data_IF_814105523593
#
_entry.id   IF_814105523593
#
_cell.length_a   1.000
_cell.length_b   1.000
_cell.length_c   1.000
_cell.angle_alpha   90.00
_cell.angle_beta   90.00
_cell.angle_gamma   90.00
#
_symmetry.space_group_name_H-M   'P 1'
#
loop_
_entity.id
_entity.type
_entity.pdbx_description
1 polymer ?
#
# COMPACT_ATOMS: atom_id res chain seq x y z
N UNK A 1 3.38 -4.92 5.51
CA UNK A 1 2.41 -4.60 4.76
C UNK A 1 1.22 -5.37 5.35
N UNK A 2 0.30 -4.17 5.43
CA UNK A 2 -1.33 -4.22 5.99
C UNK A 2 -2.34 -4.44 4.99
N UNK A 3 -2.26 -6.18 4.84
CA UNK A 3 -3.82 -6.25 4.30
C UNK A 3 -4.82 -6.00 4.92
N UNK A 4 -5.81 -5.60 4.96
CA UNK A 4 -7.13 -4.99 5.52
C UNK A 4 -8.05 -5.70 4.71
N UNK A 5 -8.08 -6.93 5.11
CA UNK A 5 -8.91 -8.26 5.05
C UNK A 5 -10.01 -8.16 6.04
N UNK A 6 -11.05 -7.65 5.52
CA UNK A 6 -12.73 -7.41 6.21
C UNK A 6 -13.15 -8.95 7.03
N UNK A 7 -12.84 -9.33 8.02
CA UNK A 7 -13.67 -10.40 8.81
C UNK A 7 -14.26 -9.67 9.97
N UNK A 8 -15.21 -9.49 10.22
CA UNK A 8 -16.01 -9.34 11.99
C UNK A 8 -15.51 -10.60 12.91
N UNK A 9 -14.96 -10.33 13.72
CA UNK A 9 -15.05 -11.32 14.74
C UNK A 9 -16.14 -10.97 15.63
N UNK A 10 -17.26 -11.79 16.03
CA UNK A 10 -18.26 -10.88 16.67
C UNK A 10 -18.21 -11.72 18.17
N UNK A 11 -17.42 -11.06 19.05
CA UNK A 11 -17.38 -11.80 20.71
C UNK A 11 -18.84 -11.75 21.00
N UNK A 12 -18.96 -12.77 21.67
CA UNK A 12 -20.63 -13.10 22.14
C UNK A 12 -20.23 -13.03 23.88
N UNK A 13 -20.47 -11.94 24.46
CA UNK A 13 -20.21 -12.59 25.79
C UNK A 13 -21.88 -12.73 26.26
N UNK A 14 -22.43 -13.54 27.29
CA UNK A 14 -23.40 -13.85 27.50
C UNK A 14 -23.80 -13.29 28.78
N UNK A 15 -24.82 -12.35 28.96
CA UNK A 15 -25.45 -11.72 30.06
C UNK A 15 -26.95 -12.48 30.59
N UNK A 16 -27.39 -12.74 31.56
CA UNK A 16 -28.16 -13.68 31.67
C UNK A 16 -28.85 -11.72 32.83
N UNK A 17 -29.80 -11.76 32.49
CA UNK A 17 -31.12 -11.08 33.30
C UNK A 17 -32.56 -11.74 33.25
N UNK A 18 -33.23 -11.90 34.20
CA UNK A 18 -34.29 -12.55 34.27
C UNK A 18 -35.32 -11.51 34.10
N UNK A 19 -36.49 -11.63 33.72
CA UNK A 19 -37.87 -11.32 33.83
C UNK A 19 -38.60 -9.47 33.47
N UNK A 20 -39.14 -9.44 32.55
CA UNK A 20 -39.90 -8.74 32.43
C UNK A 20 -41.09 -9.15 31.62
N UNK A 21 -43.05 -9.13 31.54
CA UNK A 21 -43.61 -10.08 30.93
C UNK A 21 -44.43 -8.57 29.69
N UNK A 22 -44.40 -10.13 28.72
CA UNK A 22 -45.42 -9.65 27.82
C UNK A 22 -45.71 -8.05 27.63
N UNK A 23 -45.91 -7.89 26.38
CA UNK A 23 -47.27 -7.20 25.82
C UNK A 23 -46.76 -7.60 24.16
N UNK A 24 -47.65 -8.28 23.36
CA UNK A 24 -48.35 -8.15 22.19
C UNK A 24 -48.79 -7.61 21.27
N UNK A 25 -48.10 -6.86 20.10
CA UNK A 25 -49.09 -6.22 19.11
C UNK A 25 -47.41 -6.03 18.28
N UNK A 26 -47.49 -5.34 16.84
CA UNK A 26 -48.25 -6.05 15.53
C UNK A 26 -47.75 -5.77 14.82
N UNK A 27 -48.06 -7.06 13.67
CA UNK A 27 -47.37 -6.98 12.59
C UNK A 27 -47.45 -5.60 11.94
N UNK A 28 -46.26 -5.10 11.43
CA UNK A 28 -45.57 -4.35 10.22
C UNK A 28 -44.64 -4.79 9.46
N UNK A 29 -45.59 -4.53 7.91
CA UNK A 29 -45.11 -5.10 6.66
C UNK A 29 -44.12 -4.67 6.51
N UNK A 30 -42.61 -5.34 6.33
CA UNK A 30 -41.12 -4.74 5.78
C UNK A 30 -41.79 -4.43 4.60
N UNK A 31 -41.35 -3.39 4.24
CA UNK A 31 -41.42 -2.52 2.80
C UNK A 31 -39.46 -2.66 2.63
N UNK A 32 -39.25 -3.50 1.46
CA UNK A 32 -38.00 -3.68 1.01
C UNK A 32 -37.86 -2.53 0.16
N UNK A 33 -36.21 -1.71 1.01
CA UNK A 33 -35.42 -0.68 -0.04
C UNK A 33 -34.15 -1.56 0.11
N UNK A 34 -33.38 -0.59 -1.19
CA UNK A 34 -31.90 -1.42 -1.64
C UNK A 34 -31.38 -1.61 -0.47
N UNK A 35 -30.48 -3.06 -1.21
CA UNK A 35 -29.52 -3.95 -0.50
C UNK A 35 -28.83 -2.83 0.60
N UNK A 36 -28.22 -3.24 1.41
CA UNK A 36 -28.02 -2.89 2.28
C UNK A 36 -28.44 -1.39 3.64
N UNK A 37 -29.42 -1.14 3.60
CA UNK A 37 -29.88 -0.77 4.58
C UNK A 37 -30.55 -1.18 5.93
N UNK A 38 -30.11 -1.70 6.74
CA UNK A 38 -30.80 -2.35 7.64
C UNK A 38 -31.38 -0.99 8.55
N UNK A 39 -33.01 -1.03 8.15
CA UNK A 39 -33.44 -0.21 9.39
C UNK A 39 -33.25 -0.40 10.81
N UNK A 40 -32.64 0.34 11.19
CA UNK A 40 -32.13 0.60 12.74
C UNK A 40 -32.81 0.27 13.64
N UNK A 41 -31.90 -0.40 14.68
CA UNK A 41 -33.13 -1.06 15.97
C UNK A 41 -33.87 -0.11 17.25
N UNK A 42 -35.04 -0.55 17.27
CA UNK A 42 -35.43 0.77 18.23
C UNK A 42 -34.53 0.88 19.27
N UNK A 43 -34.69 2.14 19.47
CA UNK A 43 -33.29 2.59 20.19
C UNK A 43 -31.44 2.88 20.03
N UNK A 44 -31.41 2.71 18.65
CA UNK A 44 -30.16 3.40 18.15
C UNK A 44 -30.44 4.41 16.88
N UNK A 45 -29.62 5.05 17.17
CA UNK A 45 -29.20 6.73 16.30
C UNK A 45 -29.36 6.11 14.70
N UNK A 46 -30.29 7.08 14.01
CA UNK A 46 -30.74 6.70 12.68
C UNK A 46 -30.22 8.10 12.36
N UNK A 47 -29.01 8.09 11.87
CA UNK A 47 -28.50 9.08 11.07
C UNK A 47 -27.76 9.02 9.87
N UNK A 48 -28.42 9.15 8.86
CA UNK A 48 -27.51 8.45 7.45
C UNK A 48 -25.95 8.35 7.24
N UNK A 49 -25.65 9.45 7.53
CA UNK A 49 -24.26 10.19 7.59
C UNK A 49 -23.49 8.77 8.91
N UNK A 50 -23.80 8.18 9.53
CA UNK A 50 -23.26 7.35 10.73
C UNK A 50 -22.99 6.18 10.12
N UNK A 51 -22.45 5.16 10.44
CA UNK A 51 -22.34 3.62 10.48
C UNK A 51 -22.11 3.29 12.19
N UNK A 52 -22.74 2.44 12.26
CA UNK A 52 -22.69 2.08 13.78
C UNK A 52 -22.33 2.78 15.09
N UNK A 53 -23.03 3.81 15.29
CA UNK A 53 -22.61 4.87 16.65
C UNK A 53 -23.61 4.55 17.56
N UNK A 54 -23.16 4.81 18.74
CA UNK A 54 -24.45 4.58 20.03
C UNK A 54 -24.82 6.09 20.77
N UNK A 55 -25.54 5.72 21.31
CA UNK A 55 -25.92 7.42 22.13
C UNK A 55 -24.95 7.26 23.09
N UNK A 56 -24.70 8.51 23.30
CA UNK A 56 -23.74 9.26 24.46
C UNK A 56 -24.75 9.62 25.38
N UNK A 57 -24.59 10.15 26.63
CA UNK A 57 -25.63 11.50 27.70
C UNK A 57 -24.22 11.80 28.16
N UNK A 58 -22.94 11.63 28.05
CA UNK A 58 -21.65 12.15 28.00
C UNK A 58 -21.02 12.77 27.40
N UNK A 59 -20.42 13.92 27.09
CA UNK A 59 -19.61 14.64 26.51
C UNK A 59 -18.04 14.07 26.73
N UNK A 60 -17.89 13.44 25.87
CA UNK A 60 -16.54 12.85 25.79
C UNK A 60 -15.83 13.00 24.41
N UNK A 61 -14.57 13.65 24.44
CA UNK A 61 -13.75 13.99 23.44
C UNK A 61 -12.79 12.64 23.00
N UNK A 62 -12.94 11.88 22.12
CA UNK A 62 -11.74 11.20 21.61
C UNK A 62 -10.15 12.13 21.45
N UNK A 63 -9.62 11.73 22.69
CA UNK A 63 -8.01 12.78 22.68
C UNK A 63 -6.85 11.89 22.33
N UNK A 64 -7.13 10.71 22.60
CA UNK A 64 -6.21 9.81 22.04
C UNK A 64 -6.78 8.31 21.48
N UNK A 65 -5.69 8.18 20.14
CA UNK A 65 -6.01 6.30 19.44
C UNK A 65 -4.49 5.61 19.60
N UNK A 66 -4.95 4.41 19.81
CA UNK A 66 -3.51 3.77 20.33
C UNK A 66 -2.98 3.77 19.05
N UNK A 67 -1.92 3.59 18.81
CA UNK A 67 -1.19 3.08 17.90
C UNK A 67 -1.07 1.82 17.26
N UNK A 68 -1.29 1.60 16.12
CA UNK A 68 -1.30 0.11 15.70
C UNK A 68 -0.08 -0.70 15.83
N UNK A 69 0.35 -2.05 16.10
CA UNK A 69 1.28 -2.87 16.34
C UNK A 69 1.86 -3.21 15.43
N UNK A 70 3.10 -2.97 15.48
CA UNK A 70 4.07 -2.98 14.26
C UNK A 70 4.21 -4.63 13.66
N UNK A 71 3.80 -4.94 12.56
CA UNK A 71 3.92 -6.32 12.48
C UNK A 71 5.36 -6.73 11.84
N UNK A 72 6.09 -8.45 12.56
CA UNK A 72 6.92 -8.74 12.37
C UNK A 72 7.39 -10.19 12.40
N UNK A 73 8.26 -10.69 11.74
CA UNK A 73 8.43 -12.03 11.13
C UNK A 73 9.54 -12.77 11.54
N UNK A 74 10.64 -11.74 11.88
CA UNK A 74 12.46 -12.35 12.53
C UNK A 74 12.26 -11.48 13.79
N UNK A 75 13.36 -11.78 14.77
CA UNK A 75 13.27 -11.30 15.66
C UNK A 75 14.50 -10.42 15.58
N UNK A 76 15.24 -10.04 16.33
CA UNK A 76 16.54 -8.81 16.86
C UNK A 76 17.56 -9.94 16.47
N UNK A 77 17.47 -11.37 16.58
CA UNK A 77 18.48 -12.49 16.65
C UNK A 77 18.22 -13.39 15.12
N UNK A 78 17.48 -12.59 14.32
CA UNK A 78 17.00 -13.37 12.80
C UNK A 78 16.24 -14.79 13.07
N UNK A 79 15.70 -14.77 14.46
CA UNK A 79 14.98 -16.10 15.00
C UNK A 79 13.15 -15.79 13.94
N UNK A 80 12.85 -16.81 13.40
CA UNK A 80 11.71 -16.77 13.02
C UNK A 80 10.34 -16.83 13.92
N UNK A 81 9.72 -15.91 13.74
CA UNK A 81 8.36 -15.79 15.21
C UNK A 81 6.98 -16.68 14.07
N UNK A 82 7.14 -17.56 14.24
CA UNK A 82 6.63 -18.36 12.79
C UNK A 82 6.00 -19.76 13.99
N UNK A 83 4.77 -20.24 14.33
CA UNK A 83 4.77 -21.49 14.83
C UNK A 83 5.21 -22.56 14.47
N UNK A 84 5.29 -22.76 13.12
CA UNK A 84 5.73 -23.71 12.05
C UNK A 84 7.20 -23.77 12.00
N UNK A 85 7.92 -22.19 11.72
CA UNK A 85 9.27 -22.01 11.24
C UNK A 85 8.95 -21.89 10.11
N UNK A 86 7.84 -21.80 9.22
CA UNK A 86 7.48 -22.21 7.98
C UNK A 86 8.04 -20.98 7.40
N UNK A 87 8.94 -20.48 5.99
CA UNK A 87 8.97 -19.02 5.42
C UNK A 87 7.53 -19.34 4.49
N UNK A 88 6.83 -18.38 3.80
CA UNK A 88 5.61 -17.84 3.13
C UNK A 88 6.92 -18.09 1.61
N UNK A 89 7.98 -18.64 1.29
CA UNK A 89 8.86 -18.73 0.27
C UNK A 89 9.58 -19.70 0.45
N UNK A 90 10.27 -19.72 -1.45
CA UNK A 90 11.34 -20.91 -1.09
C UNK A 90 12.79 -20.34 -1.35
N UNK A 91 13.55 -20.77 -1.09
CA UNK A 91 14.69 -20.79 -0.47
C UNK A 91 15.65 -20.05 -1.71
N UNK A 92 15.54 -20.50 -2.81
CA UNK A 92 15.67 -19.89 -4.26
C UNK A 92 15.34 -18.89 -4.38
N UNK A 93 13.84 -18.41 -3.70
CA UNK A 93 13.18 -16.91 -3.69
C UNK A 93 13.85 -16.36 -2.49
N UNK A 94 14.51 -16.98 -1.54
CA UNK A 94 15.07 -15.84 -0.71
C UNK A 94 16.20 -15.88 -1.79
N UNK A 95 17.09 -16.68 -2.07
CA UNK A 95 18.64 -15.91 -2.37
C UNK A 95 18.24 -14.95 -3.37
N UNK A 96 17.29 -15.45 -4.56
CA UNK A 96 17.25 -13.98 -5.51
C UNK A 96 16.65 -12.52 -4.79
N UNK A 97 16.09 -12.24 -3.85
CA UNK A 97 15.54 -11.38 -3.39
C UNK A 97 16.86 -10.96 -2.69
N UNK A 98 17.94 -11.58 -1.89
CA UNK A 98 19.13 -11.07 -1.58
C UNK A 98 19.81 -10.29 -2.34
N UNK A 99 20.37 -11.50 -3.37
CA UNK A 99 20.65 -10.99 -4.93
C UNK A 99 20.50 -9.56 -4.93
N UNK A 100 18.91 -9.52 -5.64
CA UNK A 100 18.77 -8.04 -5.93
C UNK A 100 19.04 -6.95 -4.84
N UNK A 101 18.67 -7.43 -3.50
CA UNK A 101 19.23 -6.59 -2.30
C UNK A 101 20.49 -5.66 -2.45
N UNK A 102 21.52 -7.09 -2.62
CA UNK A 102 22.75 -6.75 -2.48
C UNK A 102 23.12 -6.18 -3.82
N UNK A 103 22.75 -5.94 -5.36
CA UNK A 103 22.63 -5.68 -6.41
C UNK A 103 22.21 -3.75 -6.29
N UNK A 104 21.39 -3.57 -5.60
CA UNK A 104 20.92 -2.04 -5.37
C UNK A 104 21.42 -2.00 -4.82
N UNK A 105 22.13 -2.00 -3.51
CA UNK A 105 23.17 -1.10 -3.07
C UNK A 105 24.65 -1.18 -3.41
N UNK A 106 25.26 -2.18 -4.11
CA UNK A 106 26.47 -2.11 -5.14
C UNK A 106 25.77 -0.69 -6.30
N UNK A 107 24.94 -1.13 -6.89
CA UNK A 107 24.77 0.02 -7.59
C UNK A 107 24.90 1.51 -7.22
N UNK A 108 24.03 1.65 -6.08
CA UNK A 108 23.82 2.65 -5.26
C UNK A 108 25.18 3.57 -4.97
N UNK A 109 26.05 2.28 -4.67
CA UNK A 109 27.57 2.90 -4.38
C UNK A 109 28.02 3.83 -5.49
N UNK A 110 28.15 3.01 -6.54
CA UNK A 110 29.01 3.34 -7.72
C UNK A 110 28.21 4.44 -8.01
N UNK A 111 26.92 4.84 -8.34
CA UNK A 111 26.13 5.65 -8.99
C UNK A 111 25.83 7.33 -8.52
N UNK A 112 25.72 6.78 -7.11
CA UNK A 112 26.33 8.27 -5.66
C UNK A 112 27.85 8.76 -5.92
N UNK A 113 28.90 7.46 -6.37
CA UNK A 113 30.16 7.98 -6.68
C UNK A 113 30.51 8.78 -8.10
N UNK A 114 29.27 8.27 -9.15
CA UNK A 114 29.67 9.12 -10.40
C UNK A 114 29.01 10.37 -10.08
N UNK A 115 27.81 10.60 -9.78
CA UNK A 115 27.21 11.63 -9.33
C UNK A 115 28.23 12.85 -8.76
N UNK A 116 29.13 12.48 -7.97
CA UNK A 116 30.02 13.12 -7.11
C UNK A 116 31.25 13.43 -7.81
N UNK A 117 31.42 13.00 -9.09
CA UNK A 117 32.11 13.23 -10.37
C UNK A 117 31.80 13.97 -10.86
N UNK A 118 30.61 14.55 -11.26
CA UNK A 118 29.56 15.31 -12.19
C UNK A 118 29.55 14.87 -13.27
N UNK A 119 29.40 13.39 -13.56
CA UNK A 119 29.18 12.69 -14.62
C UNK A 119 27.92 12.32 -14.89
N UNK A 120 26.99 12.45 -14.04
CA UNK A 120 25.56 12.02 -13.82
C UNK A 120 25.05 13.91 -13.25
N UNK A 121 24.24 14.00 -13.50
CA UNK A 121 23.20 15.47 -13.19
C UNK A 121 22.61 15.04 -11.69
N UNK A 122 22.01 14.08 -11.15
CA UNK A 122 21.74 13.91 -9.73
C UNK A 122 21.63 11.68 -9.50
N UNK A 123 21.51 11.85 -8.26
CA UNK A 123 21.39 10.44 -8.24
C UNK A 123 20.97 10.68 -6.62
N UNK A 124 19.55 9.11 -6.15
CA UNK A 124 18.79 8.92 -4.97
C UNK A 124 19.77 7.44 -4.80
N UNK A 125 19.74 7.05 -3.37
CA UNK A 125 20.28 5.82 -3.06
C UNK A 125 19.40 4.78 -2.65
N UNK A 126 19.00 3.80 -2.16
CA UNK A 126 17.81 3.15 -1.46
C UNK A 126 18.11 2.76 -0.22
N UNK A 127 19.63 3.03 0.19
CA UNK A 127 20.39 2.13 1.54
C UNK A 127 18.66 2.86 2.58
N UNK A 128 18.71 1.13 3.24
CA UNK A 128 17.83 0.68 4.46
C UNK A 128 16.47 0.76 3.73
N UNK A 129 16.23 0.69 2.39
CA UNK A 129 14.76 1.23 2.14
C UNK A 129 14.70 -0.59 0.54
N UNK A 130 15.84 -1.34 0.87
CA UNK A 130 15.77 -2.26 -0.11
C UNK A 130 14.60 -3.65 0.32
N UNK A 131 14.98 -3.62 1.46
CA UNK A 131 13.69 -5.05 1.40
C UNK A 131 12.23 -4.48 1.67
N UNK A 132 11.88 -3.06 1.57
CA UNK A 132 10.80 -3.24 1.63
C UNK A 132 10.19 -2.44 0.32
N UNK A 133 11.19 -2.36 -0.66
CA UNK A 133 10.87 -2.41 -2.30
C UNK A 133 11.33 -4.35 -2.72
N UNK A 134 11.35 -5.06 -2.18
CA UNK A 134 11.45 -6.62 -2.96
C UNK A 134 10.57 -6.95 -2.02
N UNK A 135 10.12 -6.79 -1.19
CA UNK A 135 9.32 -7.40 0.02
C UNK A 135 7.68 -7.47 -0.90
N UNK A 136 7.63 -6.37 -1.05
CA UNK A 136 6.33 -5.61 -2.03
C UNK A 136 6.74 -5.94 -3.13
N UNK A 137 7.71 -6.50 -4.02
CA UNK A 137 7.65 -6.71 -5.40
C UNK A 137 7.20 -8.43 -5.46
N UNK A 138 7.88 -8.99 -4.36
CA UNK A 138 7.71 -10.23 -4.60
C UNK A 138 6.70 -11.12 -3.73
N UNK A 139 5.82 -10.02 -3.49
CA UNK A 139 4.24 -10.25 -3.11
C UNK A 139 3.35 -10.21 -4.01
N UNK A 140 4.04 -9.44 -5.36
CA UNK A 140 2.95 -9.26 -6.04
C UNK A 140 2.98 -10.11 -7.57
N UNK A 141 1.90 -10.51 -8.05
CA UNK A 141 1.79 -10.34 -9.45
C UNK A 141 2.35 -9.77 -10.59
N UNK A 142 3.53 -10.53 -11.81
CA UNK A 142 3.39 -10.13 -12.52
C UNK A 142 2.83 -9.04 -13.26
N UNK A 143 1.59 -9.15 -13.69
CA UNK A 143 0.18 -8.18 -13.98
C UNK A 143 -0.10 -7.31 -13.31
N UNK A 144 0.55 -7.29 -11.77
CA UNK A 144 -0.03 -6.17 -11.19
C UNK A 144 0.74 -4.82 -11.98
N UNK A 145 -0.33 -4.01 -11.64
CA UNK A 145 0.47 -2.44 -12.14
C UNK A 145 1.00 -1.65 -11.08
N UNK A 146 2.42 -0.98 -11.46
CA UNK A 146 3.16 -0.63 -10.01
C UNK A 146 3.36 1.00 -10.53
N UNK A 147 2.95 1.78 -9.68
CA UNK A 147 3.20 3.33 -9.62
C UNK A 147 4.41 3.65 -8.36
N UNK A 148 5.70 3.72 -8.78
CA UNK A 148 7.04 3.76 -8.17
C UNK A 148 6.84 5.45 -7.66
N UNK A 149 7.62 6.15 -6.42
CA UNK A 149 7.82 7.37 -6.34
C UNK A 149 8.81 7.60 -7.11
N UNK A 150 10.26 7.32 -6.14
CA UNK A 150 11.25 7.25 -6.96
C UNK A 150 12.60 6.65 -6.08
N UNK A 151 12.27 5.81 -5.16
CA UNK A 151 13.34 4.93 -4.52
C UNK A 151 13.03 3.68 -4.85
N UNK A 152 12.64 2.78 -5.76
CA UNK A 152 11.68 1.64 -5.87
C UNK A 152 12.66 1.39 -6.96
N UNK A 153 14.04 1.39 -6.99
CA UNK A 153 14.94 0.59 -8.03
C UNK A 153 14.41 -1.11 -8.21
N UNK A 154 15.01 -1.31 -6.46
CA UNK A 154 14.57 -2.59 -6.27
C UNK A 154 13.49 -3.20 -6.94
N UNK A 155 12.41 -2.69 -6.99
CA UNK A 155 10.82 -3.17 -7.53
C UNK A 155 11.49 -3.20 -9.31
N UNK A 156 11.98 -2.51 -9.85
CA UNK A 156 12.30 -2.45 -11.58
C UNK A 156 13.26 -3.74 -11.70
N UNK A 157 14.60 -3.72 -10.84
CA UNK A 157 15.49 -4.79 -10.78
C UNK A 157 14.90 -6.34 -10.86
N UNK A 158 13.93 -6.40 -9.61
CA UNK A 158 12.69 -7.53 -9.28
C UNK A 158 11.93 -8.53 -10.47
N UNK A 159 11.59 -6.78 -11.34
CA UNK A 159 10.94 -7.49 -12.53
C UNK A 159 11.29 -7.57 -13.80
N UNK A 160 12.75 -7.64 -14.03
CA UNK A 160 13.80 -7.61 -15.12
C UNK A 160 14.33 -6.55 -15.58
N UNK A 161 13.77 -5.17 -15.07
CA UNK A 161 14.70 -3.98 -15.52
C UNK A 161 16.67 -4.17 -15.27
N UNK A 162 17.62 -3.88 -15.98
CA UNK A 162 18.59 -4.19 -15.94
C UNK A 162 19.42 -3.30 -15.70
N UNK A 163 20.58 -3.93 -15.15
CA UNK A 163 21.23 -2.86 -14.69
C UNK A 163 22.42 -1.72 -15.85
N UNK A 164 22.00 -1.97 -16.75
CA UNK A 164 22.67 -1.08 -18.40
C UNK A 164 21.27 -0.46 -18.40
N UNK A 165 20.32 -0.93 -18.13
CA UNK A 165 18.94 0.27 -18.61
C UNK A 165 18.70 1.05 -17.18
N UNK A 166 19.31 0.80 -16.20
CA UNK A 166 19.41 1.96 -15.26
C UNK A 166 20.81 2.85 -15.32
N UNK A 167 22.10 2.45 -15.81
CA UNK A 167 23.05 3.50 -16.43
C UNK A 167 22.28 4.08 -17.13
N UNK A 168 21.93 3.66 -18.32
CA UNK A 168 21.08 4.24 -19.32
C UNK A 168 20.29 5.42 -18.96
N UNK A 169 19.37 4.94 -18.63
CA UNK A 169 18.46 6.28 -18.24
C UNK A 169 19.22 7.69 -17.12
N UNK A 170 20.27 6.95 -16.19
CA UNK A 170 20.91 8.20 -15.57
C UNK A 170 21.69 8.66 -16.08
N UNK A 171 22.53 8.31 -17.52
CA UNK A 171 23.28 8.92 -18.45
C UNK A 171 22.76 9.56 -19.15
N UNK A 172 21.34 9.12 -19.60
CA UNK A 172 20.73 9.95 -21.08
C UNK A 172 21.18 9.11 -21.93
N UNK A 173 21.19 7.55 -22.08
CA UNK A 173 21.97 7.15 -23.19
C UNK A 173 21.46 7.30 -24.76
N UNK A 174 21.76 7.05 -25.34
CA UNK A 174 20.34 6.79 -26.73
C UNK A 174 19.53 4.89 -26.33
N UNK A 175 20.29 4.62 -25.49
CA UNK A 175 19.59 3.09 -25.40
C UNK A 175 18.29 3.56 -24.25
N UNK A 176 18.04 4.68 -23.72
CA UNK A 176 17.27 5.15 -22.48
C UNK A 176 16.02 5.36 -22.94
N UNK A 177 15.36 4.10 -22.49
CA UNK A 177 13.56 4.27 -22.80
C UNK A 177 12.79 5.58 -22.79
N UNK A 178 13.23 6.35 -21.57
CA UNK A 178 12.73 7.88 -21.57
C UNK A 178 13.16 8.20 -22.32
N UNK A 179 14.45 8.34 -23.50
CA UNK A 179 14.88 9.05 -24.61
C UNK A 179 15.67 10.34 -23.66
N UNK A 180 16.47 10.13 -22.25
CA UNK A 180 16.99 11.52 -21.61
C UNK A 180 16.22 12.52 -21.73
N UNK A 181 14.83 12.31 -21.57
CA UNK A 181 14.09 13.40 -21.52
C UNK A 181 13.66 13.44 -19.56
N UNK A 182 13.87 12.44 -19.21
CA UNK A 182 13.26 12.80 -17.39
C UNK A 182 15.27 12.61 -17.16
N UNK A 183 14.96 13.56 -15.41
CA UNK A 183 16.17 13.36 -14.73
C UNK A 183 16.37 11.65 -14.22
N UNK A 184 17.84 11.91 -13.72
CA UNK A 184 18.50 10.53 -13.56
C UNK A 184 17.13 9.77 -12.22
N UNK A 185 17.09 8.23 -12.53
CA UNK A 185 16.20 7.90 -11.30
C UNK A 185 15.07 7.87 -11.84
N UNK A 186 14.54 8.68 -13.02
CA UNK A 186 13.45 8.18 -13.15
C UNK A 186 12.82 7.61 -14.81
N UNK A 187 13.09 6.29 -13.61
CA UNK A 187 12.87 5.32 -14.95
C UNK A 187 11.96 5.02 -15.37
N UNK A 188 11.89 4.10 -16.45
CA UNK A 188 10.66 3.88 -17.76
C UNK A 188 10.75 2.34 -17.81
N UNK A 189 10.09 1.61 -17.31
CA UNK A 189 9.73 0.01 -17.65
C UNK A 189 8.11 -0.13 -17.82
N UNK A 190 7.73 -0.30 -19.09
CA UNK A 190 6.20 -0.39 -19.29
C UNK A 190 6.23 -2.22 -19.66
N UNK A 191 7.29 -2.55 -19.84
CA UNK A 191 7.37 -4.44 -19.71
C UNK A 191 7.00 -5.20 -18.71
N UNK A 192 7.48 -4.27 -17.53
CA UNK A 192 7.39 -4.93 -16.00
C UNK A 192 6.38 -4.66 -15.38
N UNK A 193 5.01 -3.90 -15.88
CA UNK A 193 3.65 -3.52 -15.74
C UNK A 193 4.32 -1.99 -14.26
N UNK A 194 5.30 -1.20 -14.88
CA UNK A 194 5.76 -0.42 -14.18
C UNK A 194 5.75 0.96 -14.67
N UNK A 195 4.81 1.87 -14.08
CA UNK A 195 4.54 3.23 -14.28
C UNK A 195 5.52 4.07 -14.51
N UNK A 196 6.11 5.44 -15.53
CA UNK A 196 6.81 5.73 -15.32
C UNK A 196 7.12 6.40 -14.19
N UNK A 197 8.31 7.40 -13.26
CA UNK A 197 8.61 7.63 -12.14
C UNK A 197 8.44 9.47 -12.67
N UNK A 198 7.75 9.87 -11.53
CA UNK A 198 7.86 11.48 -12.26
C UNK A 198 7.98 12.55 -10.38
N UNK A 199 8.59 13.20 -10.63
CA UNK A 199 8.88 14.26 -9.26
C UNK A 199 8.07 15.16 -8.77
N UNK A 200 6.88 15.52 -9.08
CA UNK A 200 5.60 15.68 -7.77
C UNK A 200 5.69 14.73 -7.45
N UNK A 201 5.31 15.00 -6.25
CA UNK A 201 5.09 14.25 -4.59
C UNK A 201 3.46 13.95 -4.88
N UNK A 202 2.88 12.58 -4.12
CA UNK A 202 1.32 12.57 -4.32
C UNK A 202 0.74 11.86 -5.52
N UNK A 203 1.14 12.54 -6.81
CA UNK A 203 0.51 12.66 -8.01
C UNK A 203 -0.01 11.18 -8.44
N UNK A 204 1.53 9.88 -8.57
CA UNK A 204 0.44 8.95 -8.50
C UNK A 204 -0.30 8.03 -8.01
N UNK A 205 -0.36 8.70 -6.26
CA UNK A 205 -1.60 7.72 -5.57
C UNK A 205 -2.97 7.63 -5.63
N UNK A 206 -3.80 8.97 -6.42
CA UNK A 206 -4.86 8.76 -7.11
C UNK A 206 -4.69 8.23 -8.75
N UNK A 207 -4.03 7.77 -9.26
CA UNK A 207 -3.46 7.32 -10.45
C UNK A 207 -3.55 5.42 -10.29
N UNK A 208 -2.48 5.24 -8.95
CA UNK A 208 -3.40 3.40 -8.48
C UNK A 208 -4.61 3.45 -8.32
N UNK A 209 -5.68 4.83 -7.21
CA UNK A 209 -6.72 4.09 -7.14
C UNK A 209 -8.02 4.12 -8.25
N UNK A 210 -7.87 4.87 -9.50
CA UNK A 210 -8.42 5.18 -10.35
C UNK A 210 -7.85 3.81 -11.20
N UNK A 211 -7.05 3.27 -11.51
CA UNK A 211 -6.52 2.23 -12.37
C UNK A 211 -7.36 1.22 -11.55
N UNK A 212 -6.94 0.89 -10.17
CA UNK A 212 -7.39 -0.45 -9.48
C UNK A 212 -9.28 -0.15 -9.24
N UNK A 213 -9.72 0.90 -9.56
CA UNK A 213 -11.55 0.93 -9.88
C UNK A 213 -11.37 0.20 -11.24
N UNK A 214 -10.98 0.42 -12.34
CA UNK A 214 -10.59 0.28 -14.04
C UNK A 214 -10.52 -1.72 -13.62
N UNK A 215 -9.53 -1.98 -13.05
CA UNK A 215 -9.30 -3.49 -12.69
C UNK A 215 -10.64 -4.38 -11.70
N UNK A 216 -11.43 -3.44 -11.14
CA UNK A 216 -12.62 -4.00 -10.40
C UNK A 216 -13.73 -4.41 -11.55
N UNK A 217 -13.68 -2.78 -12.20
CA UNK A 217 -14.95 -2.83 -13.46
C UNK A 217 -14.82 -4.04 -14.62
N UNK A 218 -13.47 -4.10 -14.64
CA UNK A 218 -12.73 -5.36 -15.36
C UNK A 218 -12.96 -6.77 -14.87
N UNK A 219 -13.56 -6.75 -13.74
CA UNK A 219 -13.44 -8.43 -12.85
C UNK A 219 -12.30 -8.86 -12.95
N UNK A 220 -10.85 -7.94 -13.24
CA UNK A 220 -9.62 -8.41 -13.44
C UNK A 220 -8.86 -8.96 -12.06
N UNK A 221 -8.03 -10.22 -12.18
CA UNK A 221 -7.58 -10.93 -10.87
C UNK A 221 -6.14 -9.81 -10.98
N UNK A 222 -6.00 -8.64 -10.59
CA UNK A 222 -4.77 -7.72 -10.39
C UNK A 222 -5.58 -6.88 -10.19
N UNK A 223 -4.04 -5.77 -9.01
CA UNK A 223 -3.97 -4.95 -8.38
C UNK A 223 -3.22 -3.61 -8.92
N UNK A 224 -3.49 -2.86 -8.22
CA UNK A 224 -2.65 -1.52 -8.86
C UNK A 224 -2.00 -1.29 -7.21
N UNK A 225 -0.40 -0.98 -7.80
CA UNK A 225 -0.11 -0.66 -6.08
C UNK A 225 0.79 0.55 -6.31
N UNK A 226 0.87 1.56 -5.27
CA UNK A 226 1.70 2.83 -5.02
C UNK A 226 2.39 2.73 -3.85
N UNK A 227 3.93 3.17 -4.35
CA UNK A 227 4.59 3.72 -3.39
C UNK A 227 4.90 4.97 -3.29
N UNK A 228 4.98 5.35 -1.86
CA UNK A 228 5.34 6.70 -1.43
C UNK A 228 5.53 7.27 0.32
N UNK A 229 6.55 7.77 0.30
CA UNK A 229 6.82 8.67 1.61
C UNK A 229 5.84 9.04 2.36
N UNK A 230 6.15 8.75 3.73
CA UNK A 230 5.50 9.65 4.66
C UNK A 230 5.18 10.99 4.43
N UNK A 231 6.41 11.49 4.23
CA UNK A 231 5.94 13.25 3.64
C UNK A 231 4.97 13.83 2.59
N UNK A 232 5.22 12.49 1.14
CA UNK A 232 4.14 12.44 0.53
C UNK A 232 2.87 12.42 1.14
N UNK A 233 2.76 11.54 1.78
CA UNK A 233 1.22 11.33 2.56
C UNK A 233 0.50 12.73 2.90
N UNK A 234 1.18 13.58 3.32
CA UNK A 234 0.89 15.17 3.84
C UNK A 234 0.47 15.58 2.42
N UNK A 235 0.29 15.33 1.34
CA UNK A 235 -0.22 16.42 0.24
C UNK A 235 -1.52 15.73 -0.07
N UNK A 236 -2.26 16.47 -0.62
CA UNK A 236 -4.09 16.32 -0.51
C UNK A 236 -4.18 15.01 -1.72
N UNK A 237 -3.46 14.95 -2.34
CA UNK A 237 -3.17 13.94 -3.58
C UNK A 237 -3.41 12.20 -2.64
N UNK A 238 -3.00 12.15 -1.35
CA UNK A 238 -2.77 11.13 -0.86
C UNK A 238 -4.52 10.58 0.22
N UNK A 239 -5.00 11.75 0.53
CA UNK A 239 -6.18 11.75 1.05
C UNK A 239 -7.39 11.80 0.23
N UNK A 240 -7.27 12.22 -1.50
CA UNK A 240 -8.19 12.19 -1.96
C UNK A 240 -8.20 10.86 -2.21
N UNK A 241 -6.64 10.10 -2.93
CA UNK A 241 -6.86 8.57 -3.17
C UNK A 241 -7.33 7.71 -2.05
N UNK A 242 -7.14 7.56 -1.20
CA UNK A 242 -7.31 6.88 0.06
C UNK A 242 -9.61 7.16 0.24
N UNK A 243 -9.73 7.92 0.18
CA UNK A 243 -11.16 8.37 0.10
C UNK A 243 -11.73 7.71 -1.22
N UNK A 244 -11.56 7.89 -2.27
CA UNK A 244 -11.59 7.36 -3.71
C UNK A 244 -11.70 5.90 -3.37
N UNK A 245 -10.24 5.52 -3.00
CA UNK A 245 -10.66 3.74 -3.24
C UNK A 245 -11.36 3.05 -2.18
N UNK A 246 -11.31 4.08 -0.62
CA UNK A 246 -12.79 3.52 0.08
C UNK A 246 -13.95 3.19 0.09
N UNK A 247 -14.26 4.71 -1.29
CA UNK A 247 -15.70 4.43 -1.45
C UNK A 247 -16.42 3.71 -2.72
N UNK A 248 -15.02 3.62 -3.88
CA UNK A 248 -15.57 2.99 -4.94
C UNK A 248 -14.97 1.43 -4.80
N UNK A 249 -14.75 0.93 -4.09
CA UNK A 249 -13.82 -0.38 -3.59
C UNK A 249 -12.45 -0.56 -4.95
N UNK A 250 -11.93 0.14 -4.79
CA UNK A 250 -10.67 0.05 -5.84
C UNK A 250 -9.64 -1.18 -5.32
N UNK A 251 -9.21 -2.11 -6.26
CA UNK A 251 -8.43 -3.02 -6.26
C UNK A 251 -6.61 -2.20 -6.05
N UNK A 252 -7.07 -1.30 -4.79
CA UNK A 252 -5.50 -0.62 -4.83
C UNK A 252 -4.63 -0.86 -3.52
N UNK A 253 -3.40 -1.21 -3.45
CA UNK A 253 -2.49 -1.14 -2.20
C UNK A 253 -1.45 -0.04 -2.19
N UNK A 254 -1.70 0.20 -1.44
CA UNK A 254 -0.74 1.83 -0.49
C UNK A 254 -0.13 1.33 0.26
N UNK A 255 1.42 1.73 -0.25
CA UNK A 255 2.97 1.00 0.48
C UNK A 255 3.38 2.47 0.70
N UNK A 256 3.05 3.00 2.02
CA UNK A 256 3.53 4.45 2.96
C UNK A 256 5.09 3.55 3.49
N UNK A 257 6.08 4.27 3.22
CA UNK A 257 7.46 3.74 3.29
C UNK A 257 7.45 4.84 4.19
N UNK A 258 7.51 4.79 5.81
CA UNK A 258 8.30 5.74 6.93
C UNK A 258 9.28 5.76 7.14
N UNK A 259 10.33 6.42 6.70
CA UNK A 259 11.39 6.36 7.60
C UNK A 259 12.00 7.36 8.45
N UNK A 260 10.73 8.32 8.45
CA UNK A 260 10.74 9.49 9.56
C UNK A 260 11.58 10.79 9.42
N UNK A 261 11.74 10.93 7.83
CA UNK A 261 11.96 11.92 7.47
C UNK A 261 11.74 12.39 6.22
N UNK A 262 10.81 13.78 5.62
CA UNK A 262 10.90 14.49 4.37
C UNK A 262 11.99 15.73 3.90
N UNK A 263 12.85 14.92 3.62
CA UNK A 263 14.35 15.81 3.57
C UNK A 263 14.49 16.59 4.72
#
# INVERSE_FOLDING_TARGET
MLLLSSRAVAHRRAASCRGLSRIKSASSRGVSTREGMTLGRVGEPLFAGTRTTEWSNDLEFVTHVEPFPVFRRLDDNSVLMTPDGSLPFSNDEALHILDIMIRVNAYDQVLYDVQRQGRISFYMTNYGEEATQLGVAAGLKFQDMVWPQYRELGVFLYRGFTTQEVTDQCMSTLYDQGKGRQMPVHYCYPQGNIQAVSSPLGVNIPHASGAGYSFKLDGADRCAVTFFGDGAASEGDFATAINFASVMKSQAIFVCRNNGYAI
#
